data_IF_876274247938
#
_entry.id   IF_876274247938
#
_cell.length_a   1.000
_cell.length_b   1.000
_cell.length_c   1.000
_cell.angle_alpha   90.00
_cell.angle_beta   90.00
_cell.angle_gamma   90.00
#
_symmetry.space_group_name_H-M   'P 1'
#
loop_
_entity.id
_entity.type
_entity.pdbx_description
1 polymer ?
#
# COMPACT_ATOMS: atom_id res chain seq x y z
N UNK A 1 -49.22 17.79 -15.02
CA UNK A 1 -49.29 19.16 -14.91
C UNK A 1 -48.29 19.84 -14.11
N UNK A 2 -47.30 19.98 -13.91
CA UNK A 2 -46.25 20.64 -14.52
C UNK A 2 -44.83 21.23 -13.75
N UNK A 3 -44.05 20.49 -13.79
CA UNK A 3 -42.59 21.37 -13.53
C UNK A 3 -42.00 21.97 -12.11
N UNK A 4 -41.68 21.91 -11.37
CA UNK A 4 -39.75 21.82 -12.07
C UNK A 4 -38.82 22.48 -11.04
N UNK A 5 -37.37 22.32 -10.51
CA UNK A 5 -36.74 22.56 -10.04
C UNK A 5 -36.46 24.01 -10.11
N UNK A 6 -36.24 24.81 -9.14
CA UNK A 6 -34.88 25.44 -8.64
C UNK A 6 -34.12 25.97 -7.41
N UNK A 7 -33.03 24.71 -7.37
CA UNK A 7 -32.10 24.59 -6.06
C UNK A 7 -31.19 26.20 -6.89
N UNK A 8 -31.39 27.16 -5.90
CA UNK A 8 -30.48 28.45 -5.95
C UNK A 8 -29.49 28.15 -4.74
N UNK A 9 -28.00 28.54 -5.08
CA UNK A 9 -26.94 28.23 -4.91
C UNK A 9 -26.67 28.77 -3.57
N UNK A 10 -26.09 28.74 -2.46
CA UNK A 10 -25.10 28.53 -1.73
C UNK A 10 -24.32 28.18 -0.72
N UNK A 11 -23.48 27.26 -1.31
CA UNK A 11 -22.33 26.82 -0.53
C UNK A 11 -21.29 27.44 -0.37
N UNK A 12 -20.97 27.68 0.44
CA UNK A 12 -19.20 28.77 0.68
C UNK A 12 -19.21 27.76 2.50
N UNK A 13 -19.29 27.38 2.64
CA UNK A 13 -18.30 26.62 3.53
C UNK A 13 -17.14 26.11 2.88
N UNK A 14 -15.38 25.93 3.48
CA UNK A 14 -14.67 25.18 3.00
C UNK A 14 -14.42 24.45 3.73
N UNK A 15 -15.28 23.44 4.05
CA UNK A 15 -15.31 22.11 4.84
C UNK A 15 -14.14 21.17 4.96
N UNK A 16 -12.72 22.10 5.05
CA UNK A 16 -11.50 20.77 4.59
C UNK A 16 -10.97 20.77 6.05
N UNK A 17 -11.13 20.85 6.96
CA UNK A 17 -10.29 20.61 8.11
C UNK A 17 -10.91 20.03 9.78
N UNK A 18 -12.83 19.37 9.19
CA UNK A 18 -13.19 19.16 9.98
C UNK A 18 -13.52 17.38 10.96
N UNK A 19 -12.62 16.92 10.26
CA UNK A 19 -12.29 15.56 10.60
C UNK A 19 -10.68 15.33 11.61
N UNK A 20 -10.32 15.58 12.75
CA UNK A 20 -9.95 14.97 14.13
C UNK A 20 -9.70 15.71 15.29
N UNK A 21 -11.23 16.21 15.88
CA UNK A 21 -11.45 17.11 17.00
C UNK A 21 -11.13 15.83 17.97
N UNK A 22 -9.51 15.62 18.02
CA UNK A 22 -9.43 15.32 19.68
C UNK A 22 -8.36 16.48 19.66
N UNK A 23 -8.32 17.29 20.72
CA UNK A 23 -7.53 18.28 21.13
C UNK A 23 -5.98 17.90 21.91
N UNK A 24 -6.02 16.74 22.14
CA UNK A 24 -5.03 16.01 22.75
C UNK A 24 -4.41 15.20 21.65
N UNK A 25 -4.49 14.69 20.57
CA UNK A 25 -3.84 13.86 20.13
C UNK A 25 -3.27 14.91 18.46
N UNK A 26 -2.12 15.04 18.07
CA UNK A 26 -1.20 16.13 17.14
C UNK A 26 -2.18 15.34 15.91
N UNK A 27 -2.17 16.51 15.07
CA UNK A 27 -2.77 15.88 13.62
C UNK A 27 -1.36 15.66 13.02
N UNK A 28 -1.90 14.41 12.30
CA UNK A 28 -0.92 13.57 11.68
C UNK A 28 -0.62 14.26 10.00
N UNK A 29 0.93 14.26 9.86
CA UNK A 29 1.50 15.05 8.84
C UNK A 29 1.09 14.30 7.14
N UNK A 30 1.19 12.52 7.61
CA UNK A 30 1.38 11.57 6.91
C UNK A 30 -0.09 12.00 6.10
N UNK A 31 -0.56 12.05 4.96
CA UNK A 31 -1.45 12.38 3.57
C UNK A 31 -1.06 11.81 2.64
N UNK A 32 -2.30 10.79 2.53
CA UNK A 32 -2.23 10.40 0.79
C UNK A 32 -2.15 11.18 0.00
N UNK A 33 -1.33 10.78 -1.23
CA UNK A 33 -1.13 11.57 -2.24
C UNK A 33 -0.06 12.71 -2.03
N UNK A 34 0.28 13.66 -1.04
CA UNK A 34 1.42 14.02 -0.23
C UNK A 34 2.63 13.49 -0.01
N UNK A 35 3.93 14.63 -0.06
CA UNK A 35 5.07 13.84 0.14
C UNK A 35 5.17 12.96 1.80
N UNK A 36 5.00 12.07 2.21
CA UNK A 36 5.92 11.46 3.01
C UNK A 36 6.51 12.38 4.40
N UNK A 37 6.46 12.31 5.27
CA UNK A 37 7.16 13.56 6.09
C UNK A 37 8.11 12.96 6.47
N UNK A 38 9.34 13.46 6.02
CA UNK A 38 10.87 13.03 6.26
C UNK A 38 11.14 12.60 7.57
N UNK A 39 12.17 12.27 8.40
CA UNK A 39 12.24 12.22 9.56
C UNK A 39 14.03 11.54 9.54
N UNK A 40 14.72 11.65 10.58
CA UNK A 40 15.93 11.25 11.26
C UNK A 40 15.96 10.09 12.34
N UNK A 41 15.75 8.61 12.22
CA UNK A 41 16.08 7.79 13.45
C UNK A 41 17.25 6.78 13.62
N UNK A 42 17.09 5.92 14.33
CA UNK A 42 17.64 4.69 14.86
C UNK A 42 17.09 3.74 13.95
N UNK A 43 18.11 2.92 13.83
CA UNK A 43 17.58 1.70 12.99
C UNK A 43 18.24 0.56 13.56
N UNK A 44 17.76 -0.95 13.25
CA UNK A 44 18.67 -1.60 13.28
C UNK A 44 19.91 -1.87 12.65
N UNK A 45 19.74 -0.77 11.30
CA UNK A 45 21.01 -1.19 10.30
C UNK A 45 21.69 0.57 11.05
N UNK A 46 21.71 0.89 12.00
CA UNK A 46 22.35 2.63 12.17
C UNK A 46 21.49 3.60 12.41
N UNK A 47 20.98 4.61 12.13
CA UNK A 47 20.75 5.89 12.05
C UNK A 47 20.32 6.05 10.48
N UNK A 48 19.18 6.53 10.33
CA UNK A 48 18.75 7.03 8.66
C UNK A 48 18.21 8.21 8.65
N UNK A 49 18.14 8.74 7.66
CA UNK A 49 17.22 9.96 6.87
C UNK A 49 16.46 9.06 6.06
N UNK A 50 14.97 9.41 6.07
CA UNK A 50 13.94 8.82 5.50
C UNK A 50 13.87 8.77 4.06
N UNK A 51 14.71 9.98 3.53
CA UNK A 51 14.23 9.91 2.19
C UNK A 51 15.93 9.40 1.03
N UNK A 52 16.99 9.97 1.91
CA UNK A 52 18.41 8.98 1.55
C UNK A 52 18.46 7.55 2.07
N UNK A 53 17.78 7.06 2.83
CA UNK A 53 17.52 5.24 2.66
C UNK A 53 16.92 5.09 1.52
N UNK A 54 15.41 5.57 1.37
CA UNK A 54 14.60 5.58 0.25
C UNK A 54 15.30 5.22 -0.93
N UNK A 55 16.04 5.93 -1.45
CA UNK A 55 16.77 6.98 -2.37
C UNK A 55 15.85 6.49 -3.54
N UNK A 56 15.95 6.09 -5.33
CA UNK A 56 15.07 6.33 -6.23
C UNK A 56 13.98 4.11 -5.79
N UNK A 57 14.43 4.11 -4.74
CA UNK A 57 13.58 3.10 -4.58
C UNK A 57 12.35 3.18 -3.93
N UNK A 58 11.19 2.51 -4.17
CA UNK A 58 9.39 2.41 -3.47
C UNK A 58 10.08 2.04 -1.76
N UNK A 59 9.11 2.17 -0.91
CA UNK A 59 9.09 2.04 0.84
C UNK A 59 7.81 1.71 0.76
N UNK A 60 8.11 0.87 1.44
CA UNK A 60 6.86 0.19 2.61
C UNK A 60 7.24 0.32 4.04
N UNK A 61 6.59 1.36 4.62
CA UNK A 61 6.50 1.51 6.03
C UNK A 61 5.15 0.81 6.41
N UNK A 62 5.35 0.24 7.91
CA UNK A 62 4.38 -0.74 8.58
C UNK A 62 5.07 -0.57 10.21
N UNK A 63 4.39 -0.18 10.93
CA UNK A 63 3.87 -0.12 12.35
C UNK A 63 3.31 -1.46 13.06
N UNK A 64 3.68 -1.60 13.68
CA UNK A 64 3.17 -2.86 14.93
C UNK A 64 3.31 -2.70 16.34
N UNK A 65 2.26 -3.13 17.19
CA UNK A 65 1.49 -2.13 19.21
C UNK A 65 3.18 -2.34 19.40
N UNK A 66 3.76 -4.15 19.60
CA UNK A 66 4.83 -3.94 20.27
C UNK A 66 5.83 -5.17 19.60
N UNK A 67 7.12 -5.48 20.01
CA UNK A 67 7.76 -6.97 19.89
C UNK A 67 7.83 -7.66 20.82
N UNK A 68 7.83 -9.03 20.74
CA UNK A 68 7.35 -10.24 21.48
C UNK A 68 6.09 -10.44 21.53
N UNK A 69 4.96 -9.88 20.84
CA UNK A 69 3.31 -10.51 20.66
C UNK A 69 3.55 -11.62 19.53
N UNK A 70 2.29 -12.28 19.83
CA UNK A 70 2.40 -13.32 18.86
C UNK A 70 1.87 -12.95 17.25
N UNK A 71 1.33 -11.62 17.07
CA UNK A 71 0.44 -11.48 15.94
C UNK A 71 1.78 -10.46 15.00
N UNK A 72 2.29 -9.57 16.05
CA UNK A 72 3.51 -8.85 15.66
C UNK A 72 4.81 -9.62 14.59
N UNK A 73 4.82 -10.82 15.95
CA UNK A 73 5.82 -12.12 15.14
C UNK A 73 5.11 -12.47 13.94
N UNK A 74 4.17 -13.12 14.01
CA UNK A 74 3.63 -13.28 12.21
C UNK A 74 3.80 -12.85 11.38
N UNK A 75 3.30 -11.55 11.47
CA UNK A 75 3.41 -10.33 10.28
C UNK A 75 4.98 -10.10 9.89
N UNK A 76 5.37 -9.89 10.76
CA UNK A 76 6.76 -9.88 10.62
C UNK A 76 7.80 -10.98 9.87
N UNK A 77 7.50 -11.64 10.14
CA UNK A 77 7.63 -13.16 9.94
C UNK A 77 7.21 -13.62 8.65
N UNK A 78 6.29 -13.37 8.15
CA UNK A 78 5.47 -13.33 7.04
C UNK A 78 6.29 -12.50 5.82
N UNK A 79 5.96 -10.80 6.48
CA UNK A 79 6.68 -10.07 5.71
C UNK A 79 8.37 -10.40 5.45
N UNK A 80 9.09 -11.46 6.33
CA UNK A 80 10.79 -11.42 6.06
C UNK A 80 10.53 -12.68 5.26
N UNK A 81 9.44 -13.61 5.05
CA UNK A 81 9.41 -14.82 4.02
C UNK A 81 9.29 -14.51 2.68
N UNK A 82 8.43 -13.03 2.50
CA UNK A 82 8.11 -12.78 1.60
C UNK A 82 9.29 -11.51 1.09
N UNK A 83 10.87 -11.23 1.64
CA UNK A 83 11.70 -10.27 1.22
C UNK A 83 12.08 -9.91 -0.03
N UNK A 84 12.24 -11.42 -0.82
CA UNK A 84 12.46 -11.32 -2.11
C UNK A 84 11.50 -10.81 -3.40
N UNK A 85 10.07 -11.24 -3.13
CA UNK A 85 9.19 -10.59 -3.60
C UNK A 85 9.10 -8.90 -3.68
N UNK A 86 9.48 -7.68 -2.52
CA UNK A 86 9.43 -6.74 -2.17
C UNK A 86 11.02 -6.16 -2.94
N UNK A 87 11.72 -7.43 -3.04
CA UNK A 87 13.04 -6.48 -3.42
C UNK A 87 13.36 -6.78 -4.71
N UNK A 88 12.84 -7.85 -5.60
CA UNK A 88 12.03 -7.56 -7.26
C UNK A 88 11.69 -6.63 -7.54
N UNK A 89 10.45 -6.00 -6.81
CA UNK A 89 10.11 -5.20 -7.07
C UNK A 89 11.06 -3.61 -6.64
N UNK A 90 11.98 -3.19 -6.56
CA UNK A 90 12.61 -2.34 -6.22
C UNK A 90 12.06 -1.92 -4.61
N UNK A 91 11.51 -2.25 -3.80
CA UNK A 91 10.43 -1.82 -2.25
C UNK A 91 11.72 -2.18 -1.43
N UNK A 92 12.13 -1.46 -0.60
CA UNK A 92 13.00 -0.84 0.91
C UNK A 92 11.05 -1.38 2.09
N UNK A 93 11.81 -2.09 2.85
CA UNK A 93 10.97 -2.48 3.86
C UNK A 93 11.22 -1.70 5.59
N UNK A 94 10.73 -0.57 5.89
CA UNK A 94 11.07 -0.47 7.46
C UNK A 94 10.01 -0.80 8.49
N UNK A 95 10.19 -1.21 9.59
CA UNK A 95 9.01 -1.61 10.32
C UNK A 95 9.79 -0.64 11.03
N UNK A 96 8.21 -0.14 12.01
CA UNK A 96 8.10 0.73 12.71
C UNK A 96 7.70 0.45 14.63
N UNK A 97 8.45 0.58 15.21
CA UNK A 97 8.66 0.12 16.80
C UNK A 97 8.48 1.30 17.72
N UNK A 98 8.03 1.40 18.91
CA UNK A 98 8.29 2.73 19.57
C UNK A 98 9.04 1.88 20.92
N UNK A 99 9.59 0.82 20.60
CA UNK A 99 11.05 0.14 21.46
C UNK A 99 12.40 0.46 21.30
N UNK A 100 13.19 0.56 22.03
CA UNK A 100 14.38 0.67 22.26
C UNK A 100 15.27 -0.60 20.95
N UNK A 101 16.67 0.32 20.20
CA UNK A 101 16.68 -0.88 19.31
C UNK A 101 17.55 -2.43 19.63
N UNK A 102 18.32 -2.59 21.06
CA UNK A 102 18.29 -3.96 21.41
C UNK A 102 17.38 -4.57 21.47
N UNK A 103 15.63 -4.30 21.73
CA UNK A 103 14.81 -5.10 21.57
C UNK A 103 14.34 -5.18 20.53
N UNK A 104 14.79 -5.21 19.67
CA UNK A 104 14.33 -5.14 18.33
C UNK A 104 15.43 -6.09 17.60
N UNK A 105 16.54 -5.97 18.02
CA UNK A 105 17.85 -7.04 17.74
C UNK A 105 17.44 -8.43 18.12
N UNK A 106 16.90 -8.10 19.48
CA UNK A 106 16.32 -9.75 20.27
C UNK A 106 15.15 -10.35 19.15
N UNK A 107 14.35 -9.40 19.19
CA UNK A 107 13.20 -9.98 18.81
C UNK A 107 13.01 -10.26 17.15
N UNK A 108 14.04 -9.73 16.55
CA UNK A 108 14.57 -10.27 15.76
C UNK A 108 15.01 -11.68 15.20
N UNK A 109 15.51 -11.56 16.64
CA UNK A 109 16.16 -13.47 17.29
C UNK A 109 14.80 -14.50 17.05
N UNK A 110 13.90 -13.90 17.74
CA UNK A 110 12.85 -14.93 18.14
C UNK A 110 12.09 -15.20 16.53
N UNK A 111 12.06 -13.74 15.84
CA UNK A 111 11.24 -13.97 14.30
C UNK A 111 12.21 -14.82 13.66
N UNK A 112 13.55 -14.87 13.75
CA UNK A 112 14.15 -16.11 12.90
C UNK A 112 13.77 -17.72 13.25
N UNK A 113 14.03 -17.07 14.73
CA UNK A 113 13.93 -18.93 14.92
C UNK A 113 12.36 -19.52 15.10
N UNK A 114 11.40 -18.38 15.30
CA UNK A 114 10.07 -19.43 14.68
C UNK A 114 9.48 -19.24 13.42
N UNK A 115 10.24 -18.40 12.09
CA UNK A 115 10.18 -18.39 10.89
C UNK A 115 11.30 -19.21 10.24
N UNK A 116 12.36 -19.67 10.87
CA UNK A 116 13.59 -21.19 10.02
C UNK A 116 13.90 -19.98 8.90
N UNK A 117 14.28 -18.82 9.47
CA UNK A 117 15.28 -17.88 8.83
C UNK A 117 16.55 -17.82 8.86
N UNK A 118 17.55 -17.99 8.04
CA UNK A 118 18.90 -17.81 7.94
C UNK A 118 19.13 -16.66 8.63
N UNK A 119 18.55 -14.90 7.95
CA UNK A 119 18.79 -13.81 8.24
C UNK A 119 17.19 -13.44 8.52
N UNK A 120 17.47 -11.78 9.03
CA UNK A 120 16.16 -11.11 9.34
C UNK A 120 16.10 -9.85 8.93
N UNK A 121 15.74 -9.82 6.82
CA UNK A 121 15.94 -8.84 6.16
C UNK A 121 15.64 -7.38 5.92
N UNK A 122 14.85 -7.30 7.00
CA UNK A 122 13.55 -6.47 7.54
C UNK A 122 14.57 -5.31 8.41
N UNK A 123 14.61 -3.79 7.54
CA UNK A 123 15.03 -2.69 9.01
C UNK A 123 13.80 -2.24 9.56
N UNK A 124 14.31 -2.25 10.83
CA UNK A 124 13.50 -1.82 12.15
C UNK A 124 13.94 -0.56 12.79
N UNK A 125 13.21 0.34 12.96
CA UNK A 125 13.07 1.76 13.55
C UNK A 125 12.77 1.99 14.37
N UNK A 126 13.67 2.10 15.55
CA UNK A 126 13.49 2.38 17.19
C UNK A 126 13.00 3.83 17.31
N UNK A 127 11.58 3.97 17.54
CA UNK A 127 11.09 5.29 18.13
C UNK A 127 10.67 5.41 19.33
N UNK A 128 11.29 5.34 20.55
CA UNK A 128 11.60 5.39 21.82
C UNK A 128 10.36 6.76 21.70
N UNK A 129 11.06 7.69 21.30
CA UNK A 129 10.34 9.18 21.55
C UNK A 129 9.09 9.26 21.44
N UNK A 130 8.40 8.16 20.31
CA UNK A 130 7.01 7.92 19.27
C UNK A 130 6.90 9.53 18.37
N UNK A 131 8.01 10.11 18.16
CA UNK A 131 7.94 11.12 17.42
C UNK A 131 7.32 10.89 15.98
N UNK A 132 7.98 9.51 15.47
CA UNK A 132 7.84 9.04 13.74
C UNK A 132 5.95 8.55 14.04
N UNK A 133 5.73 7.74 15.15
CA UNK A 133 4.63 7.30 15.54
C UNK A 133 3.16 8.61 15.53
N UNK A 134 3.65 9.26 16.15
CA UNK A 134 2.38 10.93 16.19
C UNK A 134 2.66 11.29 14.76
N UNK A 135 3.87 11.93 13.93
CA UNK A 135 3.75 12.21 13.11
C UNK A 135 2.77 11.40 11.81
N UNK A 136 3.45 10.07 11.72
CA UNK A 136 2.52 9.25 10.87
C UNK A 136 0.64 8.54 11.18
N UNK A 137 1.17 9.48 12.48
CA UNK A 137 -0.62 9.10 12.81
C UNK A 137 -0.91 7.47 13.53
N UNK A 138 0.26 6.66 14.01
CA UNK A 138 -0.14 5.49 14.17
C UNK A 138 -0.45 5.55 15.06
N UNK A 139 -0.58 6.29 16.62
CA UNK A 139 -1.08 6.07 18.10
C UNK A 139 -2.64 5.27 17.80
N UNK A 140 -2.60 4.21 18.60
CA UNK A 140 -4.36 4.00 18.81
C UNK A 140 -4.57 4.37 20.53
N UNK A 141 -5.29 5.06 20.23
CA UNK A 141 -5.66 5.74 21.99
C UNK A 141 -6.71 4.60 23.07
N UNK A 142 -7.25 3.47 22.03
CA UNK A 142 -7.99 2.93 22.88
C UNK A 142 -7.22 1.80 23.63
N UNK A 143 -6.09 1.61 22.89
CA UNK A 143 -4.82 0.34 23.23
C UNK A 143 -4.01 0.94 23.80
N UNK A 144 -3.24 0.15 25.34
CA UNK A 144 -2.69 0.56 25.66
C UNK A 144 -2.18 -0.38 26.81
N UNK A 145 -1.08 0.18 26.90
CA UNK A 145 0.04 -0.69 28.03
C UNK A 145 -0.54 -0.62 29.19
N UNK A 146 -1.00 -1.83 30.14
CA UNK A 146 -2.00 -2.14 31.05
C UNK A 146 -0.80 -0.90 32.63
N UNK A 147 0.25 -1.26 32.57
CA UNK A 147 1.53 -0.39 33.86
C UNK A 147 1.52 0.65 33.42
N UNK A 148 1.89 1.20 32.54
CA UNK A 148 2.65 2.73 32.10
C UNK A 148 1.42 3.67 31.51
N UNK A 149 0.10 2.86 30.92
CA UNK A 149 -0.64 3.88 30.34
C UNK A 149 -0.31 4.43 29.05
N UNK A 150 0.58 3.83 28.50
CA UNK A 150 1.25 4.50 27.10
C UNK A 150 0.30 4.07 26.24
N UNK A 151 -0.47 5.12 25.12
CA UNK A 151 -1.00 4.05 23.94
C UNK A 151 0.11 3.36 22.87
N UNK A 152 -0.30 2.53 22.67
CA UNK A 152 0.38 1.22 21.48
C UNK A 152 0.60 2.15 19.97
N UNK A 153 0.90 1.96 19.09
CA UNK A 153 0.74 2.03 17.17
C UNK A 153 -0.38 0.95 17.01
N UNK A 154 -1.33 1.29 16.05
CA UNK A 154 -1.80 0.64 15.32
C UNK A 154 -1.19 -0.17 14.46
N UNK A 155 -1.52 -0.93 13.59
CA UNK A 155 -1.03 -1.72 12.73
C UNK A 155 -0.97 -1.07 11.52
N UNK A 156 -0.13 0.34 11.60
CA UNK A 156 -0.77 1.19 10.06
C UNK A 156 0.58 0.83 9.08
N UNK A 157 0.06 0.91 7.65
CA UNK A 157 1.04 0.92 6.46
C UNK A 157 0.74 1.77 5.29
N UNK A 158 2.23 2.09 5.11
CA UNK A 158 2.30 3.24 3.85
C UNK A 158 3.07 2.79 2.58
N UNK A 159 2.67 3.12 1.53
CA UNK A 159 3.15 2.46 0.18
C UNK A 159 4.06 4.23 -0.13
N UNK A 160 5.26 4.14 -0.14
CA UNK A 160 5.32 5.39 -0.72
C UNK A 160 6.22 5.36 -1.89
N UNK A 161 6.30 5.80 -2.92
CA UNK A 161 7.04 5.67 -4.45
C UNK A 161 8.24 6.42 -4.46
N UNK A 162 9.38 6.40 -5.15
CA UNK A 162 10.40 7.39 -5.84
C UNK A 162 10.29 8.38 -5.42
N UNK A 163 9.17 9.38 -5.20
CA UNK A 163 9.40 10.38 -5.39
C UNK A 163 8.94 11.20 -3.94
N UNK A 164 8.69 10.15 -3.25
CA UNK A 164 8.63 10.49 -1.86
C UNK A 164 7.08 10.47 -1.72
N UNK A 165 5.90 10.17 -2.42
CA UNK A 165 4.44 10.66 -1.86
C UNK A 165 4.23 9.33 -1.53
N UNK A 166 3.11 9.24 -0.61
CA UNK A 166 2.33 8.59 -0.16
C UNK A 166 1.41 7.72 -1.05
N UNK A 167 1.51 6.65 -1.44
CA UNK A 167 0.23 6.44 -2.59
C UNK A 167 -0.61 5.17 -2.18
N UNK A 168 -0.73 4.91 -0.87
CA UNK A 168 -1.23 3.89 -0.14
C UNK A 168 -1.23 3.84 1.43
N UNK A 169 -2.26 4.00 2.17
CA UNK A 169 -2.29 4.39 3.50
C UNK A 169 -3.61 2.55 3.78
N UNK A 170 -2.84 2.12 4.95
CA UNK A 170 -4.14 1.09 5.89
C UNK A 170 -3.80 0.93 7.21
N UNK A 171 -4.86 1.00 8.04
CA UNK A 171 -4.97 0.89 9.02
C UNK A 171 -5.78 -0.10 9.83
N UNK A 172 -4.90 -0.75 10.67
CA UNK A 172 -5.64 -2.17 11.38
C UNK A 172 -5.28 -1.86 12.89
N UNK A 173 -6.74 -2.56 13.96
CA UNK A 173 -6.24 -2.28 15.11
C UNK A 173 -5.11 -3.24 15.43
N UNK A 174 -5.25 -3.32 16.41
CA UNK A 174 -4.21 -4.23 17.34
C UNK A 174 -4.48 -6.02 16.73
N UNK A 175 -5.94 -5.78 16.55
CA UNK A 175 -6.45 -7.58 16.83
C UNK A 175 -6.12 -8.39 15.72
N UNK A 176 -5.89 -7.55 14.39
CA UNK A 176 -6.37 -7.79 13.14
C UNK A 176 -4.90 -8.32 12.40
N UNK A 177 -4.01 -9.02 12.24
CA UNK A 177 -2.73 -9.25 11.19
C UNK A 177 -2.84 -8.70 9.83
N UNK A 178 -2.30 -8.22 9.18
CA UNK A 178 -2.37 -7.80 8.06
C UNK A 178 -1.92 -9.24 7.01
N UNK A 179 -2.35 -8.79 5.96
CA UNK A 179 -2.31 -9.75 5.07
C UNK A 179 -0.78 -9.48 3.69
N UNK A 180 0.65 -9.61 4.11
CA UNK A 180 1.28 -10.22 3.10
C UNK A 180 1.02 -10.01 1.78
N UNK A 181 0.61 -10.44 0.95
CA UNK A 181 0.35 -11.00 -0.35
C UNK A 181 -0.72 -9.56 -0.90
N UNK A 182 -1.15 -9.16 0.08
CA UNK A 182 -1.90 -7.93 -0.22
C UNK A 182 -1.61 -6.51 -0.18
N UNK A 183 0.04 -6.39 0.52
CA UNK A 183 0.95 -5.42 0.55
C UNK A 183 1.66 -5.82 -1.14
N UNK A 184 1.67 -6.77 -1.06
CA UNK A 184 2.27 -7.46 -2.60
C UNK A 184 1.67 -6.77 -3.80
N UNK A 185 0.27 -7.63 -3.78
CA UNK A 185 -0.45 -6.62 -4.81
C UNK A 185 -0.81 -5.08 -4.85
N UNK A 186 -0.54 -4.50 -3.98
CA UNK A 186 -0.87 -3.08 -4.15
C UNK A 186 0.07 -2.59 -4.55
N UNK A 187 1.68 -2.72 -4.11
CA UNK A 187 2.63 -2.29 -4.74
C UNK A 187 2.78 -2.78 -6.34
N UNK A 188 2.41 -4.12 -6.51
CA UNK A 188 2.01 -4.69 -8.26
C UNK A 188 1.31 -3.72 -8.88
N UNK A 189 0.04 -3.07 -7.95
CA UNK A 189 -1.27 -2.03 -8.60
C UNK A 189 -0.43 -1.40 -9.40
N UNK A 190 0.25 -0.21 -8.21
CA UNK A 190 1.00 0.89 -8.38
C UNK A 190 1.66 0.96 -9.34
N UNK A 191 2.95 0.02 -9.12
CA UNK A 191 3.79 0.31 -10.75
C UNK A 191 3.15 0.00 -11.79
N UNK A 192 2.13 -0.80 -11.68
CA UNK A 192 1.55 -1.12 -13.49
C UNK A 192 0.77 0.05 -13.43
N UNK A 193 -0.11 1.14 -12.58
CA UNK A 193 -0.53 2.12 -13.24
C UNK A 193 0.32 2.91 -13.31
N UNK A 194 1.32 3.36 -13.07
CA UNK A 194 2.07 4.12 -13.11
C UNK A 194 3.17 3.89 -14.20
N UNK A 195 3.52 2.69 -14.77
CA UNK A 195 3.83 2.00 -16.51
C UNK A 195 2.97 2.24 -17.05
N UNK A 196 1.22 3.10 -16.88
CA UNK A 196 0.54 3.53 -18.23
C UNK A 196 0.18 4.78 -18.01
N UNK A 197 1.13 5.74 -17.20
CA UNK A 197 0.98 6.97 -16.99
C UNK A 197 -0.95 7.29 -16.18
N UNK A 198 -1.12 6.37 -15.39
CA UNK A 198 -2.46 6.52 -14.77
C UNK A 198 -3.52 5.99 -15.63
N UNK A 199 -3.15 5.55 -16.97
CA UNK A 199 -4.58 5.40 -17.50
C UNK A 199 -4.60 4.02 -17.62
N UNK A 200 -4.15 3.09 -17.20
CA UNK A 200 -5.05 1.56 -16.80
C UNK A 200 -4.98 2.19 -15.10
N UNK A 201 -6.37 0.67 -14.98
CA UNK A 201 -6.61 1.09 -13.68
C UNK A 201 -6.93 -0.49 -13.30
N UNK A 202 -6.17 -1.12 -12.44
CA UNK A 202 -6.61 -2.47 -11.33
C UNK A 202 -7.96 -2.71 -11.14
N UNK A 203 -8.60 -3.54 -11.27
CA UNK A 203 -9.65 -3.99 -10.88
C UNK A 203 -10.73 -4.23 -9.26
N UNK A 204 -11.44 -4.58 -9.13
CA UNK A 204 -11.66 -5.08 -7.68
C UNK A 204 -11.06 -6.54 -7.61
N UNK A 205 -10.24 -6.54 -6.73
CA UNK A 205 -9.43 -8.46 -6.41
C UNK A 205 -8.82 -8.68 -7.74
N UNK A 206 -7.88 -7.83 -8.03
CA UNK A 206 -7.20 -7.63 -9.13
C UNK A 206 -5.56 -8.29 -8.64
N UNK A 207 -5.13 -9.53 -9.09
CA UNK A 207 -4.04 -10.22 -9.10
C UNK A 207 -3.19 -9.83 -10.23
N UNK A 208 -1.78 -9.46 -10.01
CA UNK A 208 -0.44 -9.38 -11.44
C UNK A 208 -0.57 -11.06 -12.13
N UNK A 209 -1.36 -10.12 -13.36
CA UNK A 209 -1.41 -10.95 -14.45
C UNK A 209 -2.93 -11.75 -14.96
N UNK A 210 -3.95 -10.55 -14.40
CA UNK A 210 -5.18 -10.79 -14.59
C UNK A 210 -5.45 -9.28 -15.48
N UNK A 211 -6.62 -9.28 -16.24
CA UNK A 211 -6.69 -8.10 -16.98
C UNK A 211 -7.38 -6.79 -16.06
N UNK A 212 -6.62 -5.58 -16.38
CA UNK A 212 -6.99 -4.60 -16.09
C UNK A 212 -7.99 -3.45 -16.64
N UNK A 213 -8.56 -2.47 -16.66
CA UNK A 213 -9.38 -1.36 -16.51
C UNK A 213 -8.51 -0.40 -17.64
N UNK A 214 -8.81 0.20 -18.74
CA UNK A 214 -8.48 1.66 -19.32
C UNK A 214 -9.52 2.41 -18.76
N UNK A 215 -8.48 3.30 -18.18
CA UNK A 215 -9.19 4.76 -17.35
C UNK A 215 -9.85 5.24 -18.26
N UNK A 216 -11.05 6.26 -17.45
CA UNK A 216 -12.46 6.48 -18.52
C UNK A 216 -11.60 7.81 -19.06
N UNK A 217 -10.55 8.19 -18.84
CA UNK A 217 -9.99 9.60 -19.30
C UNK A 217 -9.03 9.20 -21.11
N UNK A 218 -8.86 8.21 -21.08
CA UNK A 218 -8.34 7.65 -22.54
C UNK A 218 -9.54 7.59 -23.53
N UNK A 219 -9.11 8.79 -24.60
CA UNK A 219 -10.42 8.76 -25.91
C UNK A 219 -10.33 7.14 -26.34
N UNK A 220 -11.25 7.28 -27.32
CA UNK A 220 -11.02 6.04 -28.34
C UNK A 220 -10.18 5.99 -29.57
N UNK A 221 -9.32 7.80 -29.60
CA UNK A 221 -8.35 7.55 -30.97
C UNK A 221 -6.90 7.00 -30.18
N UNK A 222 -6.87 7.40 -28.41
CA UNK A 222 -5.70 7.59 -27.70
C UNK A 222 -5.26 6.07 -27.81
N UNK A 223 -6.74 5.16 -27.90
CA UNK A 223 -7.03 3.48 -26.98
C UNK A 223 -5.98 2.79 -28.02
N UNK A 224 -5.90 2.87 -29.74
CA UNK A 224 -5.31 2.00 -31.16
C UNK A 224 -3.68 2.38 -30.68
N UNK A 225 -3.43 3.41 -30.21
CA UNK A 225 -1.78 4.13 -30.26
C UNK A 225 -1.44 3.47 -28.78
N UNK A 226 -2.19 3.90 -27.60
CA UNK A 226 -1.74 3.56 -26.27
C UNK A 226 -1.70 1.96 -26.15
N UNK A 227 -2.11 1.15 -26.68
CA UNK A 227 -2.83 -0.52 -26.53
C UNK A 227 -2.80 -1.12 -27.60
N UNK A 228 -1.70 -1.36 -28.09
CA UNK A 228 -1.53 -2.04 -29.20
C UNK A 228 -1.52 -4.01 -29.16
N UNK A 229 -2.18 -4.10 -28.21
CA UNK A 229 -2.34 -5.83 -27.48
C UNK A 229 -4.02 -5.51 -27.79
N UNK A 230 -5.32 -4.42 -28.44
CA UNK A 230 -5.78 -4.58 -28.53
C UNK A 230 -7.01 -3.85 -27.10
N UNK A 231 -8.00 -3.19 -27.04
CA UNK A 231 -9.24 -3.02 -25.38
C UNK A 231 -10.25 -3.69 -25.82
N UNK A 232 -11.00 -4.51 -24.98
CA UNK A 232 -11.93 -5.36 -24.88
C UNK A 232 -12.90 -4.17 -24.44
N UNK A 233 -14.12 -4.00 -25.31
CA UNK A 233 -15.12 -2.68 -24.40
C UNK A 233 -16.34 -3.71 -24.50
N UNK A 234 -16.64 -3.74 -23.37
CA UNK A 234 -17.85 -4.67 -22.63
C UNK A 234 -19.15 -3.86 -23.14
N UNK A 235 -20.14 -3.99 -23.37
CA UNK A 235 -21.74 -3.26 -23.57
C UNK A 235 -22.46 -3.78 -22.81
N UNK A 236 -22.99 -2.76 -22.26
CA UNK A 236 -23.67 -2.54 -20.97
C UNK A 236 -24.93 -2.25 -20.96
N UNK A 237 -25.93 -2.65 -20.25
CA UNK A 237 -27.40 -1.47 -20.50
C UNK A 237 -27.78 -0.22 -20.48
N UNK A 238 -26.87 0.27 -19.91
CA UNK A 238 -26.55 1.84 -20.53
C UNK A 238 -26.25 2.34 -21.73
N UNK A 239 -25.22 1.46 -21.94
CA UNK A 239 -25.25 1.87 -23.43
C UNK A 239 -23.76 2.58 -23.71
N UNK A 240 -23.22 3.04 -22.18
CA UNK A 240 -21.90 3.43 -22.21
C UNK A 240 -20.78 3.20 -22.47
N UNK A 241 -20.07 3.56 -23.05
CA UNK A 241 -19.17 2.48 -23.88
C UNK A 241 -17.01 2.45 -22.45
N UNK A 242 -17.57 2.70 -20.93
CA UNK A 242 -16.66 2.96 -20.17
C UNK A 242 -15.47 1.85 -19.57
N UNK A 243 -16.79 0.52 -19.92
CA UNK A 243 -16.33 -0.62 -19.65
C UNK A 243 -15.22 -1.36 -20.63
N UNK A 244 -13.71 -0.65 -19.91
CA UNK A 244 -12.87 -1.30 -21.16
C UNK A 244 -11.78 -1.91 -20.69
N UNK A 245 -11.01 -2.84 -21.14
CA UNK A 245 -10.40 -4.15 -20.70
C UNK A 245 -9.20 -4.05 -21.11
N UNK A 246 -7.91 -4.33 -20.95
CA UNK A 246 -6.88 -4.52 -21.37
C UNK A 246 -6.06 -5.66 -20.43
N UNK A 247 -4.59 -6.85 -21.56
CA UNK A 247 -4.18 -7.53 -20.95
C UNK A 247 -5.04 -8.95 -21.52
N UNK A 248 -4.69 -10.22 -21.34
CA UNK A 248 -4.64 -11.32 -21.55
C UNK A 248 -6.62 -11.39 -22.06
N UNK A 249 -6.82 -11.51 -23.40
CA UNK A 249 -8.25 -11.74 -23.64
C UNK A 249 -8.92 -12.97 -23.31
N UNK A 250 -7.59 -13.79 -23.18
CA UNK A 250 -8.06 -15.10 -22.72
C UNK A 250 -8.04 -15.60 -21.57
N UNK A 251 -8.18 -14.70 -20.33
CA UNK A 251 -9.23 -14.70 -18.92
C UNK A 251 -9.73 -13.46 -18.74
N UNK A 252 -11.02 -13.10 -19.48
CA UNK A 252 -11.69 -12.14 -18.10
C UNK A 252 -12.24 -13.80 -16.92
N UNK A 253 -12.06 -13.08 -15.54
CA UNK A 253 -13.51 -13.90 -14.85
C UNK A 253 -14.40 -14.10 -15.50
N UNK A 254 -14.92 -15.57 -15.69
CA UNK A 254 -16.10 -15.85 -16.26
C UNK A 254 -17.45 -15.15 -14.94
N UNK A 255 -17.25 -13.71 -15.21
CA UNK A 255 -19.09 -13.38 -15.09
C UNK A 255 -19.78 -13.88 -15.86
N UNK A 256 -20.77 -14.81 -15.05
CA UNK A 256 -21.63 -15.22 -15.71
C UNK A 256 -22.29 -15.71 -17.04
N UNK A 257 -21.54 -16.10 -17.68
CA UNK A 257 -21.45 -16.83 -19.50
C UNK A 257 -20.75 -17.45 -20.47
N UNK A 258 -19.51 -17.57 -20.09
CA UNK A 258 -18.60 -18.16 -21.10
C UNK A 258 -17.57 -18.92 -21.03
N UNK A 259 -17.18 -19.66 -21.84
CA UNK A 259 -15.94 -20.96 -21.11
C UNK A 259 -14.43 -20.63 -21.95
N UNK A 260 -13.56 -21.05 -21.15
CA UNK A 260 -12.24 -22.15 -21.40
C UNK A 260 -10.64 -21.33 -22.28
N UNK A 261 -9.57 -21.67 -21.32
CA UNK A 261 -8.41 -21.83 -22.00
C UNK A 261 -7.17 -20.85 -21.93
N UNK A 262 -7.14 -20.68 -21.17
CA UNK A 262 -4.91 -20.53 -20.89
C UNK A 262 -3.97 -19.45 -21.70
N UNK A 263 -3.13 -18.79 -21.44
CA UNK A 263 -1.54 -19.31 -21.72
C UNK A 263 -1.05 -17.67 -22.32
N UNK A 264 -0.68 -16.56 -22.07
CA UNK A 264 0.41 -15.93 -21.24
C UNK A 264 0.64 -14.84 -20.88
N UNK A 265 1.28 -14.03 -19.98
CA UNK A 265 1.19 -12.72 -19.29
C UNK A 265 2.93 -11.65 -18.92
N UNK A 266 3.59 -12.85 -18.93
CA UNK A 266 4.96 -12.90 -18.23
C UNK A 266 5.68 -11.75 -18.82
N UNK A 267 5.56 -11.46 -20.23
CA UNK A 267 7.00 -10.95 -21.01
C UNK A 267 6.89 -9.23 -20.68
N UNK A 268 5.84 -8.67 -20.71
CA UNK A 268 5.75 -7.21 -20.75
C UNK A 268 6.41 -6.65 -19.78
N UNK A 269 6.92 -7.11 -18.13
CA UNK A 269 7.10 -6.42 -17.41
C UNK A 269 8.28 -6.38 -16.80
N UNK A 270 8.80 -7.60 -17.13
CA UNK A 270 10.50 -7.78 -16.90
C UNK A 270 11.42 -7.97 -18.44
N UNK A 271 11.12 -7.79 -19.51
CA UNK A 271 12.27 -8.24 -20.52
C UNK A 271 12.39 -9.30 -20.96
N UNK A 272 12.91 -9.68 -21.75
CA UNK A 272 13.65 -11.22 -22.38
C UNK A 272 14.78 -11.82 -21.72
N UNK A 273 14.99 -12.59 -20.47
CA UNK A 273 16.06 -13.43 -19.73
C UNK A 273 15.97 -13.47 -18.53
N UNK A 274 14.89 -14.72 -18.42
CA UNK A 274 15.01 -15.09 -17.44
C UNK A 274 13.64 -16.61 -17.51
N UNK A 275 14.40 -17.65 -17.77
CA UNK A 275 14.21 -19.27 -17.95
C UNK A 275 15.12 -19.48 -16.48
#
# INVERSE_FOLDING_TARGET
>A
MSHGKIYSNEVIQTEDDQFDDDPDMPRTQAKMGKKAPNFKANTTEGMIDLYEWLGDSWGVLFSHPAPFTPICTTEMGSIAKHYEAFKKRNVKLLGISCEDVNLLHDWAGDIKAYYGLEHFPVTLLADESRAVAYLYGLIEPTYRDNFSGIPYPCRGLFIIDPKKIIRMMSFHPWSIGRCTKEIIRSVDSLQLTDSFDNKVCTPADWEMGKSAMVDTSVTPNDINTMFQSGVITWFLPSGKPYMRTIGDPKKPEPRVGEAATNLNLIKLAYGSDSD
#
